data_IF_298632978856
#
_entry.id   IF_298632978856
#
_cell.length_a   1.000
_cell.length_b   1.000
_cell.length_c   1.000
_cell.angle_alpha   90.00
_cell.angle_beta   90.00
_cell.angle_gamma   90.00
#
_symmetry.space_group_name_H-M   'P 1'
#
loop_
_entity.id
_entity.type
_entity.pdbx_description
1 polymer ?
#
# COMPACT_ATOMS: atom_id res chain seq x y z
N UNK A 1 -72.28 -17.15 -25.24
CA UNK A 1 -72.36 -16.33 -25.69
C UNK A 1 -72.53 -15.15 -24.71
N UNK A 2 -71.54 -14.45 -24.17
CA UNK A 2 -71.54 -13.56 -23.26
C UNK A 2 -71.01 -14.03 -21.74
N UNK A 3 -69.47 -13.26 -21.27
CA UNK A 3 -69.28 -12.13 -21.40
C UNK A 3 -67.59 -12.47 -20.97
N UNK A 4 -67.09 -11.32 -21.13
CA UNK A 4 -65.21 -10.68 -20.81
C UNK A 4 -65.72 -9.93 -19.41
N UNK A 5 -64.16 -10.24 -19.08
CA UNK A 5 -63.72 -9.68 -17.78
C UNK A 5 -62.78 -9.31 -17.68
N UNK A 6 -62.30 -8.02 -18.48
CA UNK A 6 -61.16 -7.60 -18.01
C UNK A 6 -59.94 -7.47 -16.89
N UNK A 7 -58.86 -7.93 -16.67
CA UNK A 7 -57.89 -7.47 -15.58
C UNK A 7 -56.62 -6.96 -16.10
N UNK A 8 -56.38 -6.19 -16.18
CA UNK A 8 -55.20 -5.32 -16.46
C UNK A 8 -54.20 -5.60 -15.87
N UNK A 9 -53.09 -6.51 -15.59
CA UNK A 9 -51.81 -7.22 -14.92
C UNK A 9 -51.08 -6.29 -14.97
N UNK A 10 -51.09 -4.91 -14.54
CA UNK A 10 -50.14 -3.98 -14.16
C UNK A 10 -48.78 -4.97 -13.95
N UNK A 11 -48.06 -4.96 -15.04
CA UNK A 11 -46.68 -5.50 -14.75
C UNK A 11 -46.04 -3.83 -14.61
N UNK A 12 -45.38 -3.56 -13.15
CA UNK A 12 -44.53 -2.25 -12.62
C UNK A 12 -43.19 -2.90 -13.35
N UNK A 13 -42.95 -1.84 -14.42
CA UNK A 13 -41.72 -2.45 -15.11
C UNK A 13 -40.89 -1.37 -14.21
N UNK A 14 -39.81 -2.27 -13.59
CA UNK A 14 -38.66 -1.84 -12.62
C UNK A 14 -37.77 -0.99 -13.49
N UNK A 15 -37.68 0.30 -13.78
CA UNK A 15 -36.80 1.23 -14.43
C UNK A 15 -35.74 0.97 -13.77
N UNK A 16 -34.67 0.28 -14.06
CA UNK A 16 -33.44 0.42 -13.46
C UNK A 16 -32.68 2.05 -14.33
N UNK A 17 -32.83 2.31 -12.95
CA UNK A 17 -32.42 3.89 -12.91
C UNK A 17 -31.01 3.75 -13.17
N UNK A 18 -30.16 4.12 -14.20
CA UNK A 18 -28.48 3.86 -14.61
C UNK A 18 -28.29 5.14 -13.51
N UNK A 19 -27.18 3.95 -12.92
CA UNK A 19 -26.61 4.50 -11.85
C UNK A 19 -25.31 5.45 -12.42
N UNK A 20 -25.35 6.71 -12.57
CA UNK A 20 -24.48 7.70 -12.54
C UNK A 20 -23.35 7.50 -12.19
N UNK A 21 -22.36 7.01 -12.45
CA UNK A 21 -21.62 7.14 -11.48
C UNK A 21 -20.82 8.65 -11.46
N UNK A 22 -20.41 8.95 -10.11
CA UNK A 22 -19.84 10.43 -9.78
C UNK A 22 -18.71 10.17 -10.29
N UNK A 23 -18.07 11.02 -11.42
CA UNK A 23 -16.35 11.24 -11.77
C UNK A 23 -16.36 12.11 -10.64
N UNK A 24 -15.13 11.58 -9.84
CA UNK A 24 -14.66 12.66 -9.39
C UNK A 24 -13.73 13.04 -10.12
N UNK A 25 -13.11 14.66 -10.72
CA UNK A 25 -12.25 15.34 -11.30
C UNK A 25 -11.07 16.09 -10.33
N UNK A 26 -10.44 14.81 -10.69
CA UNK A 26 -9.03 15.57 -10.08
C UNK A 26 -8.85 17.37 -10.73
N UNK A 27 -8.98 18.05 -9.97
CA UNK A 27 -8.38 19.38 -10.67
C UNK A 27 -6.80 19.47 -9.70
N UNK A 28 -5.91 19.49 -10.74
CA UNK A 28 -4.65 19.38 -11.05
C UNK A 28 -4.32 20.60 -10.21
N UNK A 29 -3.37 20.62 -9.32
CA UNK A 29 -2.76 21.47 -8.40
C UNK A 29 -1.54 22.85 -9.41
N UNK A 30 -2.51 23.65 -8.93
CA UNK A 30 -1.23 24.18 -9.55
C UNK A 30 -0.54 25.48 -9.40
N UNK A 31 1.13 25.42 -9.15
CA UNK A 31 2.12 25.90 -9.19
C UNK A 31 2.38 26.93 -8.02
N UNK A 32 3.52 26.33 -7.04
CA UNK A 32 3.77 26.73 -5.94
C UNK A 32 4.88 28.07 -6.30
N UNK A 33 4.44 29.30 -6.70
CA UNK A 33 5.28 30.34 -6.64
C UNK A 33 5.86 30.40 -5.32
N UNK A 34 7.10 30.71 -5.24
CA UNK A 34 8.39 31.08 -5.03
C UNK A 34 8.25 32.00 -4.31
N UNK A 35 8.34 31.93 -2.42
CA UNK A 35 8.55 33.19 -1.71
C UNK A 35 9.97 33.59 -1.74
N UNK A 36 10.51 34.71 -1.62
CA UNK A 36 11.90 35.15 -1.10
C UNK A 36 12.06 35.54 0.46
N UNK A 37 13.00 34.93 0.79
CA UNK A 37 13.17 34.81 2.07
C UNK A 37 13.35 36.39 3.01
N UNK A 38 12.75 36.43 3.74
CA UNK A 38 13.46 37.60 4.87
C UNK A 38 13.96 37.40 5.31
N UNK A 39 15.23 37.82 6.01
CA UNK A 39 16.13 37.88 6.95
C UNK A 39 15.65 38.53 7.81
N UNK A 40 16.11 37.42 9.09
CA UNK A 40 16.22 37.83 10.35
C UNK A 40 17.19 37.54 11.51
N UNK A 41 18.69 38.37 11.16
CA UNK A 41 19.59 38.11 11.82
C UNK A 41 19.44 38.24 13.35
N UNK A 42 19.51 37.07 14.03
CA UNK A 42 19.89 36.74 15.27
C UNK A 42 21.22 35.96 15.61
N UNK A 43 22.29 36.31 16.25
CA UNK A 43 23.44 35.88 16.29
C UNK A 43 23.69 34.91 17.63
N UNK A 44 23.88 34.31 17.83
CA UNK A 44 24.09 33.19 18.48
C UNK A 44 25.41 32.41 18.65
N UNK A 45 26.57 32.85 18.78
CA UNK A 45 27.61 32.41 18.63
C UNK A 45 28.18 31.09 20.03
N UNK A 46 27.66 29.67 19.86
CA UNK A 46 28.25 28.61 20.43
C UNK A 46 28.99 28.47 19.78
N UNK A 47 30.60 28.36 19.75
CA UNK A 47 31.49 27.57 19.24
C UNK A 47 31.42 26.06 19.81
N UNK A 48 31.10 24.96 19.62
CA UNK A 48 31.63 23.48 19.42
C UNK A 48 32.62 23.50 18.18
N UNK A 49 33.63 23.02 18.68
CA UNK A 49 34.33 22.54 17.28
C UNK A 49 33.67 21.55 16.82
N UNK A 50 33.56 22.41 15.14
CA UNK A 50 33.13 21.56 13.83
C UNK A 50 34.51 20.49 13.83
N UNK A 51 34.89 18.85 13.87
CA UNK A 51 35.19 18.60 13.02
C UNK A 51 34.77 18.22 11.65
N UNK A 52 35.91 18.35 10.78
CA UNK A 52 35.14 18.39 9.23
C UNK A 52 34.72 17.95 8.66
N UNK A 53 33.33 17.76 8.63
CA UNK A 53 32.33 17.53 7.82
C UNK A 53 32.77 17.73 6.38
N UNK A 54 33.45 16.87 5.86
CA UNK A 54 33.58 17.07 4.16
C UNK A 54 32.01 17.08 3.62
N UNK A 55 31.43 18.34 3.33
CA UNK A 55 31.13 18.64 2.57
C UNK A 55 30.70 17.43 1.68
N UNK A 56 29.27 16.72 1.84
CA UNK A 56 28.58 15.86 0.20
C UNK A 56 27.23 17.12 0.05
N UNK A 57 27.39 17.64 -1.12
CA UNK A 57 26.41 18.89 -1.70
C UNK A 57 25.19 18.21 -1.37
N UNK A 58 24.68 17.86 -0.27
CA UNK A 58 23.03 17.59 -0.06
C UNK A 58 22.95 17.23 1.11
N UNK A 59 21.02 17.03 1.58
CA UNK A 59 20.32 16.96 2.45
C UNK A 59 20.89 16.12 3.19
N UNK A 60 20.89 16.83 4.65
CA UNK A 60 21.20 16.22 6.05
C UNK A 60 20.69 14.68 5.93
N UNK A 61 21.82 13.47 6.29
CA UNK A 61 21.39 12.25 6.19
C UNK A 61 21.54 11.60 7.61
N UNK A 62 20.39 11.06 8.25
CA UNK A 62 21.34 10.16 9.84
C UNK A 62 21.94 8.99 9.40
N UNK A 63 22.07 8.29 7.86
CA UNK A 63 22.90 7.37 8.27
C UNK A 63 23.67 7.50 7.07
N UNK A 64 24.62 7.14 6.38
CA UNK A 64 25.79 7.97 5.79
C UNK A 64 26.15 6.13 4.98
N UNK A 65 25.62 6.55 3.90
CA UNK A 65 25.61 5.84 2.50
C UNK A 65 26.60 4.74 2.29
N UNK A 66 27.96 5.65 2.72
CA UNK A 66 29.14 4.55 2.36
C UNK A 66 29.33 3.62 3.65
N UNK A 67 29.15 3.61 4.43
CA UNK A 67 28.88 2.36 5.82
C UNK A 67 27.93 1.63 5.79
N UNK A 68 26.96 0.72 4.93
CA UNK A 68 26.02 -0.20 5.51
C UNK A 68 26.36 -1.10 4.87
N UNK A 69 26.77 -1.90 5.86
CA UNK A 69 26.87 -3.41 6.01
C UNK A 69 25.52 -4.13 6.29
N UNK A 70 24.65 -4.99 5.33
CA UNK A 70 23.43 -5.64 5.02
C UNK A 70 23.99 -7.02 5.06
N UNK A 71 23.71 -7.81 5.61
CA UNK A 71 23.58 -9.10 6.01
C UNK A 71 23.44 -9.79 4.72
N UNK A 72 23.83 -10.95 4.02
CA UNK A 72 22.99 -11.44 3.27
C UNK A 72 21.32 -11.95 3.11
N UNK A 73 21.31 -12.51 4.48
CA UNK A 73 19.99 -13.24 4.72
C UNK A 73 18.96 -11.71 5.23
N UNK A 74 19.11 -10.50 5.36
CA UNK A 74 18.61 -9.96 5.19
C UNK A 74 18.38 -9.08 4.43
N UNK A 75 19.05 -8.91 2.44
CA UNK A 75 18.97 -8.32 1.98
C UNK A 75 17.38 -7.89 1.22
N UNK A 76 16.60 -9.14 0.95
CA UNK A 76 15.57 -9.28 0.65
C UNK A 76 14.24 -9.33 1.89
N UNK A 77 12.95 -8.33 1.99
CA UNK A 77 12.10 -8.25 2.63
C UNK A 77 10.74 -9.36 2.05
N UNK A 78 11.07 -9.54 0.71
CA UNK A 78 9.99 -10.32 0.25
C UNK A 78 9.21 -11.48 1.14
N UNK A 79 7.99 -12.15 0.42
CA UNK A 79 7.71 -12.65 0.96
C UNK A 79 8.28 -14.73 0.81
N UNK A 80 9.00 -14.11 -0.58
CA UNK A 80 9.25 -15.21 -1.19
C UNK A 80 10.79 -15.20 -1.07
N UNK A 81 11.43 -14.37 -0.01
CA UNK A 81 12.80 -14.79 0.50
C UNK A 81 12.34 -15.53 1.82
N UNK A 82 11.24 -15.71 2.45
CA UNK A 82 11.17 -16.67 3.82
C UNK A 82 11.54 -17.87 3.57
N UNK A 83 11.95 -18.23 4.73
CA UNK A 83 12.00 -19.75 4.83
C UNK A 83 10.64 -20.37 5.02
N UNK A 84 10.72 -21.71 4.56
CA UNK A 84 8.96 -21.88 4.15
C UNK A 84 8.29 -21.30 3.17
N UNK A 85 8.82 -20.16 2.76
CA UNK A 85 7.33 -19.72 2.16
C UNK A 85 6.69 -20.39 1.15
N UNK A 86 7.20 -21.16 -0.17
CA UNK A 86 6.54 -22.11 -0.81
C UNK A 86 5.23 -23.17 -0.35
N UNK A 87 4.51 -23.68 -0.96
CA UNK A 87 3.34 -24.53 -0.54
C UNK A 87 3.35 -24.47 0.82
N UNK A 88 2.83 -22.89 1.44
CA UNK A 88 2.47 -22.77 2.75
C UNK A 88 0.88 -21.55 2.39
N UNK A 89 -0.03 -21.84 3.56
CA UNK A 89 -0.89 -21.15 3.14
C UNK A 89 -0.50 -19.35 3.00
N UNK A 90 0.36 -18.61 3.32
CA UNK A 90 0.97 -17.82 2.92
C UNK A 90 1.18 -17.10 1.69
N UNK A 91 1.75 -18.46 1.34
CA UNK A 91 2.11 -18.19 -0.65
C UNK A 91 0.93 -17.64 -0.87
N UNK A 92 0.17 -18.40 -1.26
CA UNK A 92 -1.36 -18.57 -1.87
C UNK A 92 -1.61 -17.49 -1.48
N UNK A 93 -2.06 -16.60 -0.48
CA UNK A 93 -2.54 -15.53 -0.17
C UNK A 93 -1.42 -14.30 -0.55
N UNK A 94 -0.19 -14.45 -0.68
CA UNK A 94 0.96 -13.28 -1.30
C UNK A 94 0.29 -13.33 -2.86
N UNK A 95 0.15 -14.78 -3.26
CA UNK A 95 -0.65 -14.50 -4.74
C UNK A 95 -1.36 -13.84 -5.86
N UNK A 96 -2.95 -14.29 -4.31
CA UNK A 96 -3.83 -13.50 -4.31
C UNK A 96 -3.88 -11.83 -4.09
N UNK A 97 -2.97 -11.25 -3.13
CA UNK A 97 -3.08 -10.47 -3.08
C UNK A 97 -2.09 -9.35 -3.06
N UNK A 98 -1.01 -9.88 -3.73
CA UNK A 98 0.19 -8.83 -4.04
C UNK A 98 -0.37 -7.45 -4.54
N UNK A 99 -1.05 -7.87 -5.51
CA UNK A 99 -1.13 -6.54 -6.56
C UNK A 99 -2.66 -6.13 -6.19
N UNK A 100 -2.86 -6.34 -5.03
CA UNK A 100 -4.36 -5.13 -4.19
C UNK A 100 -3.91 -4.60 -3.20
N UNK A 101 -4.39 -3.66 -2.54
CA UNK A 101 -4.49 -2.42 -1.68
C UNK A 101 -5.92 -1.93 -1.48
N UNK A 102 -5.65 -1.32 -0.66
CA UNK A 102 -6.86 -0.58 0.11
C UNK A 102 -8.16 -0.82 -0.05
N UNK A 103 -8.98 -0.03 -0.45
CA UNK A 103 -10.30 -0.55 -0.69
C UNK A 103 -11.08 -1.81 -1.69
N UNK A 104 -10.01 -1.90 -2.45
CA UNK A 104 -9.48 -2.91 -3.89
C UNK A 104 -9.79 -4.44 -2.80
N UNK A 105 -8.86 -4.30 -2.17
CA UNK A 105 -8.47 -5.29 -1.25
C UNK A 105 -9.70 -6.10 -0.39
N UNK A 106 -10.27 -5.04 -0.05
CA UNK A 106 -11.65 -5.69 0.78
C UNK A 106 -12.76 -6.45 -0.18
N UNK A 107 -13.12 -5.83 -1.45
CA UNK A 107 -13.97 -6.87 -2.20
C UNK A 107 -13.06 -8.13 -2.88
N UNK A 108 -11.65 -7.62 -3.32
CA UNK A 108 -11.06 -9.21 -3.80
C UNK A 108 -11.08 -10.29 -2.55
N UNK A 109 -10.21 -9.70 -1.14
CA UNK A 109 -10.52 -10.44 0.11
C UNK A 109 -12.24 -11.35 -0.13
N UNK A 110 -12.91 -10.67 0.00
CA UNK A 110 -14.26 -11.27 0.10
C UNK A 110 -14.34 -11.91 -1.22
N UNK A 111 -14.44 -12.17 -2.15
CA UNK A 111 -14.76 -12.69 -3.34
C UNK A 111 -13.78 -13.90 -3.25
N UNK A 112 -12.47 -13.91 -3.29
CA UNK A 112 -11.57 -15.00 -3.09
C UNK A 112 -12.22 -16.29 -1.88
N UNK A 113 -12.47 -15.59 -0.51
CA UNK A 113 -12.79 -15.85 0.12
C UNK A 113 -14.11 -16.68 0.06
N UNK A 114 -15.22 -16.30 -0.82
CA UNK A 114 -16.50 -17.06 -0.94
C UNK A 114 -16.39 -18.11 -1.74
N UNK A 115 -15.09 -19.26 -2.24
CA UNK A 115 -14.92 -20.32 -2.69
C UNK A 115 -14.18 -20.84 -2.63
N UNK A 116 -12.55 -20.07 -2.21
CA UNK A 116 -11.45 -20.52 -2.24
C UNK A 116 -10.17 -20.68 -1.62
N UNK A 117 -11.54 -21.27 -0.29
CA UNK A 117 -10.99 -21.70 1.00
C UNK A 117 -9.89 -23.12 1.11
N UNK A 118 -9.07 -23.89 -0.16
CA UNK A 118 -7.98 -24.88 -0.32
C UNK A 118 -6.79 -23.75 -0.10
N UNK A 119 -5.76 -23.99 0.74
CA UNK A 119 -4.42 -23.63 1.11
C UNK A 119 -3.62 -24.55 1.31
N UNK A 120 -2.42 -24.10 1.00
CA UNK A 120 -1.21 -25.23 1.68
C UNK A 120 -1.43 -25.44 3.11
N UNK A 121 0.04 -25.76 3.45
CA UNK A 121 0.12 -25.97 5.02
C UNK A 121 0.20 -24.59 5.97
N UNK A 122 0.09 -24.86 6.85
CA UNK A 122 0.37 -23.94 8.03
C UNK A 122 2.15 -24.79 8.89
N UNK A 123 3.43 -23.90 8.46
CA UNK A 123 4.25 -24.21 9.00
C UNK A 123 4.57 -23.44 10.91
N UNK A 124 4.82 -24.07 11.69
CA UNK A 124 5.09 -23.86 12.77
C UNK A 124 6.27 -23.22 13.08
N UNK A 125 7.20 -23.54 12.12
CA UNK A 125 8.66 -22.76 12.37
C UNK A 125 8.89 -21.59 12.83
N UNK A 126 9.63 -21.35 13.45
CA UNK A 126 10.70 -20.05 13.91
C UNK A 126 11.95 -19.87 12.66
N UNK A 127 11.03 -18.50 12.25
CA UNK A 127 12.12 -17.73 11.22
C UNK A 127 13.26 -16.92 11.48
N UNK A 128 13.22 -17.01 13.09
CA UNK A 128 14.37 -16.20 13.44
C UNK A 128 15.76 -15.97 12.86
N UNK A 129 16.12 -14.30 12.84
CA UNK A 129 17.54 -14.66 12.91
C UNK A 129 18.31 -13.95 14.47
N UNK A 130 19.69 -14.81 14.14
CA UNK A 130 20.43 -14.56 15.01
C UNK A 130 21.32 -13.73 14.55
N UNK A 131 21.79 -12.17 15.36
CA UNK A 131 22.86 -11.33 14.82
C UNK A 131 24.19 -12.06 16.17
N UNK A 132 24.99 -11.91 14.98
CA UNK A 132 26.62 -12.29 15.56
C UNK A 132 27.00 -10.60 16.19
N UNK A 133 27.26 -11.03 17.25
CA UNK A 133 27.33 -9.31 18.03
C UNK A 133 29.05 -8.73 17.15
#
# INVERSE_FOLDING_TARGET
NFGVGDGAVRRDLFDHSSNRKRRFSFVGSGDLKNRSSVSSSTDNLVSVTKTSFTDSIGPFRRVDEKDVFVHPNLRDNSFEAKRNARGSWGEKANRDFKFTSGKAFKQEKTKKKRGSYSGGSLSLDSCSFKFNE
#
